data_IF_761115357694
#
_entry.id   IF_761115357694
#
_cell.length_a   1.000
_cell.length_b   1.000
_cell.length_c   1.000
_cell.angle_alpha   90.00
_cell.angle_beta   90.00
_cell.angle_gamma   90.00
#
_symmetry.space_group_name_H-M   'P 1'
#
loop_
_entity.id
_entity.type
_entity.pdbx_description
1 polymer ?
#
# COMPACT_ATOMS: atom_id res chain seq x y z
N UNK A 1 17.88 -5.51 -14.68
CA UNK A 1 16.38 -6.63 -13.92
C UNK A 1 15.87 -5.65 -13.39
N UNK A 2 14.53 -5.02 -14.28
CA UNK A 2 14.29 -3.72 -13.56
C UNK A 2 13.17 -4.53 -12.37
N UNK A 3 13.99 -3.44 -11.24
CA UNK A 3 12.82 -4.30 -10.02
C UNK A 3 11.58 -3.29 -10.34
N UNK A 4 10.37 -3.80 -10.97
CA UNK A 4 9.41 -3.38 -10.67
C UNK A 4 8.91 -3.88 -9.48
N UNK A 5 9.25 -2.68 -8.49
CA UNK A 5 8.55 -2.53 -7.17
C UNK A 5 7.02 -1.42 -7.61
N UNK A 6 6.21 -2.44 -7.14
CA UNK A 6 4.59 -1.90 -6.96
C UNK A 6 4.82 -0.82 -5.97
N UNK A 7 5.16 -0.42 -5.01
CA UNK A 7 5.42 0.87 -4.36
C UNK A 7 5.73 1.82 -5.66
N UNK A 8 6.31 2.00 -6.05
CA UNK A 8 7.13 2.47 -6.93
C UNK A 8 6.05 3.01 -8.24
N UNK A 9 5.75 1.80 -8.67
CA UNK A 9 4.14 1.90 -9.84
C UNK A 9 3.20 2.34 -9.18
N UNK A 10 2.51 2.71 -7.97
CA UNK A 10 1.53 2.96 -7.40
C UNK A 10 2.35 4.46 -6.77
N UNK A 11 3.46 4.72 -6.55
CA UNK A 11 3.57 6.24 -6.43
C UNK A 11 3.69 7.27 -7.32
N UNK A 12 4.09 6.63 -9.02
CA UNK A 12 3.84 7.11 -10.06
C UNK A 12 2.45 7.44 -10.58
N UNK A 13 1.80 6.63 -10.16
CA UNK A 13 0.25 6.94 -10.42
C UNK A 13 -0.64 8.03 -9.58
N UNK A 14 0.12 8.32 -8.39
CA UNK A 14 -0.56 9.61 -7.41
C UNK A 14 0.16 10.46 -8.03
N UNK A 15 1.98 10.60 -8.60
CA UNK A 15 2.34 11.72 -9.13
C UNK A 15 1.35 12.07 -9.84
N UNK A 16 1.39 11.37 -11.13
CA UNK A 16 0.49 11.49 -11.86
C UNK A 16 -1.31 12.13 -11.67
N UNK A 17 -1.29 12.04 -10.60
CA UNK A 17 -2.61 12.96 -10.42
C UNK A 17 -3.64 11.40 -10.31
N UNK A 18 -3.87 10.84 -10.64
CA UNK A 18 -4.29 9.52 -10.47
C UNK A 18 -4.90 8.86 -8.90
N UNK A 19 -6.18 8.92 -8.47
CA UNK A 19 -6.57 8.77 -7.42
C UNK A 19 -6.25 7.45 -6.95
N UNK A 20 -5.92 7.01 -6.30
CA UNK A 20 -5.87 5.24 -5.26
C UNK A 20 -6.91 5.26 -4.49
N UNK A 21 -7.71 3.88 -4.75
CA UNK A 21 -8.46 3.73 -3.91
C UNK A 21 -8.04 2.27 -2.68
N UNK A 22 -8.21 2.81 -1.49
CA UNK A 22 -7.75 1.95 -0.82
C UNK A 22 -8.19 1.25 0.01
N UNK A 23 -10.09 1.42 -0.62
CA UNK A 23 -10.93 0.43 -0.34
C UNK A 23 -10.65 -1.21 -1.17
N UNK A 24 -10.45 -0.58 -2.34
CA UNK A 24 -10.06 -1.78 -3.49
C UNK A 24 -9.12 -2.22 -3.42
N UNK A 25 -8.11 -1.85 -2.82
CA UNK A 25 -6.46 -2.79 -2.49
C UNK A 25 -7.56 -4.27 -2.07
N UNK A 26 -6.54 -5.46 -2.74
CA UNK A 26 -6.62 -6.36 -2.59
C UNK A 26 -5.62 -7.09 -1.51
N UNK A 27 -5.87 -8.11 -0.90
CA UNK A 27 -5.03 -9.04 -0.24
C UNK A 27 -3.78 -9.25 -0.61
N UNK A 28 -3.44 -9.36 -1.49
CA UNK A 28 -1.87 -9.45 -2.28
C UNK A 28 -1.23 -8.36 -2.79
N UNK A 29 -1.74 -6.97 -2.96
CA UNK A 29 -1.13 -5.77 -3.47
C UNK A 29 -0.50 -5.29 -2.13
N UNK A 30 -1.72 -5.35 -0.91
CA UNK A 30 -1.48 -4.92 0.49
C UNK A 30 -0.58 -5.84 1.22
N UNK A 31 -0.33 -7.24 0.65
CA UNK A 31 0.81 -7.91 1.55
C UNK A 31 2.24 -7.70 0.40
N UNK A 32 2.23 -7.31 -0.91
CA UNK A 32 3.47 -6.92 -1.48
C UNK A 32 3.73 -5.55 -1.06
N UNK A 33 3.14 -4.67 -0.49
CA UNK A 33 3.50 -3.56 0.03
C UNK A 33 4.27 -3.98 1.36
N UNK A 34 3.28 -4.70 2.58
CA UNK A 34 3.23 -4.40 3.90
C UNK A 34 4.48 -5.22 4.19
N UNK A 35 4.65 -6.89 3.50
CA UNK A 35 5.43 -7.75 3.42
C UNK A 35 6.87 -7.99 2.67
N UNK A 36 6.52 -8.14 1.33
CA UNK A 36 7.62 -8.01 0.58
C UNK A 36 8.46 -6.81 0.77
N UNK A 37 7.52 -5.69 0.39
CA UNK A 37 8.47 -4.71 -0.07
C UNK A 37 9.49 -3.80 1.19
N UNK A 38 8.26 -4.14 2.12
CA UNK A 38 8.28 -4.03 3.63
C UNK A 38 7.61 -2.18 3.70
N UNK A 39 7.01 -1.92 3.03
CA UNK A 39 7.03 -0.23 3.08
C UNK A 39 6.15 -0.45 4.93
N UNK A 40 6.51 0.77 5.60
CA UNK A 40 5.31 0.98 6.70
C UNK A 40 3.99 1.75 6.03
N UNK A 41 3.09 1.02 7.33
CA UNK A 41 1.80 1.43 7.10
C UNK A 41 1.65 3.25 7.15
N UNK A 42 2.46 4.14 7.53
CA UNK A 42 2.12 5.48 7.12
C UNK A 42 2.58 5.57 5.83
N UNK A 43 4.16 5.23 5.37
CA UNK A 43 3.94 5.98 4.03
C UNK A 43 3.08 5.10 2.98
N UNK A 44 2.34 4.16 3.20
CA UNK A 44 1.34 3.35 2.52
C UNK A 44 0.21 4.39 2.64
N UNK A 45 -0.21 4.75 4.20
CA UNK A 45 -1.16 5.43 4.39
C UNK A 45 -1.30 7.40 3.50
N UNK A 46 0.08 7.46 3.33
CA UNK A 46 0.47 8.68 2.46
C UNK A 46 -0.17 8.16 0.94
N UNK A 47 0.53 7.17 0.58
CA UNK A 47 0.41 7.04 -0.73
C UNK A 47 -1.39 6.98 -0.99
N UNK A 48 -2.23 6.49 -0.26
CA UNK A 48 -3.77 6.25 -0.53
C UNK A 48 -4.51 7.52 0.24
N UNK A 49 -3.64 8.29 0.96
CA UNK A 49 -4.18 9.86 1.61
C UNK A 49 -4.97 9.30 2.50
N UNK A 50 -5.06 8.01 3.66
CA UNK A 50 -5.57 7.26 4.85
C UNK A 50 -4.75 7.58 5.84
N UNK A 51 -4.93 7.48 6.86
CA UNK A 51 -4.44 7.49 8.26
C UNK A 51 -3.63 6.03 8.52
N UNK A 52 -2.49 5.85 8.86
CA UNK A 52 -1.32 4.60 9.49
C UNK A 52 -2.55 3.50 9.82
N UNK A 53 -3.25 4.02 10.59
CA UNK A 53 -4.37 3.18 11.44
C UNK A 53 -5.26 2.49 10.83
N UNK A 54 -5.72 3.24 9.73
CA UNK A 54 -6.60 2.59 8.88
C UNK A 54 -5.95 1.40 7.87
N UNK A 55 -4.50 1.66 7.47
CA UNK A 55 -3.80 1.08 6.89
C UNK A 55 -3.87 -0.45 7.54
N UNK A 56 -3.50 -0.41 8.88
CA UNK A 56 -2.70 -1.06 10.09
C UNK A 56 -4.29 -2.42 10.29
N UNK A 57 -5.07 -1.41 10.59
CA UNK A 57 -6.45 -2.25 10.62
C UNK A 57 -7.36 -2.99 9.20
N UNK A 58 -6.86 -2.60 7.83
CA UNK A 58 -6.78 -3.38 7.03
C UNK A 58 -5.87 -4.59 6.94
N UNK A 59 -4.92 -4.36 7.02
CA UNK A 59 -3.96 -5.05 7.09
C UNK A 59 -4.29 -6.33 8.40
N UNK A 60 -4.09 -6.11 9.57
CA UNK A 60 -4.76 -6.91 10.48
C UNK A 60 -6.02 -7.91 10.37
N UNK A 61 -7.09 -6.87 9.41
CA UNK A 61 -8.81 -7.82 9.11
C UNK A 61 -8.23 -8.81 8.39
N UNK A 62 -7.31 -8.61 7.12
CA UNK A 62 -6.65 -9.49 6.45
C UNK A 62 -5.62 -10.60 6.55
N UNK A 63 -5.96 -10.35 7.64
CA UNK A 63 -4.53 -11.30 8.37
C UNK A 63 -2.89 -11.28 8.38
N UNK A 64 -2.81 -9.91 7.52
CA UNK A 64 -1.22 -9.82 7.50
C UNK A 64 -0.95 -9.25 8.80
N UNK A 65 -0.03 -9.54 9.53
CA UNK A 65 0.83 -9.68 10.66
C UNK A 65 2.08 -9.27 11.04
N UNK A 66 2.46 -8.36 10.89
CA UNK A 66 4.00 -7.72 11.13
C UNK A 66 3.93 -6.47 12.22
#
# INVERSE_FOLDING_TARGET
>A
MENNSFYELLLSKKDCGIQLDFDKITYDELYELSFIENIPDSIVGDLFRITKEAVRKKRYKLGIKL
#
